data_IF_919866476834
#
_entry.id   IF_919866476834
#
_cell.length_a   1.000
_cell.length_b   1.000
_cell.length_c   1.000
_cell.angle_alpha   90.00
_cell.angle_beta   90.00
_cell.angle_gamma   90.00
#
_symmetry.space_group_name_H-M   'P 1'
#
loop_
_entity.id
_entity.type
_entity.pdbx_description
1 polymer ?
#
# COMPACT_ATOMS: atom_id res chain seq x y z
N UNK A 1 -34.26 -12.62 -2.09
CA UNK A 1 -32.57 -11.88 -2.54
C UNK A 1 -32.09 -11.16 -1.79
N UNK A 2 -32.46 -9.65 -1.88
CA UNK A 2 -31.92 -8.68 -1.39
C UNK A 2 -31.61 -8.46 -0.06
N UNK A 3 -32.49 -9.44 1.08
CA UNK A 3 -32.32 -9.12 2.60
C UNK A 3 -31.43 -10.00 2.61
N UNK A 4 -31.40 -11.13 1.57
CA UNK A 4 -29.76 -12.14 2.05
C UNK A 4 -28.77 -11.53 1.92
N UNK A 5 -28.53 -10.43 0.64
CA UNK A 5 -27.40 -10.56 0.20
C UNK A 5 -27.04 -8.99 1.06
N UNK A 6 -28.08 -8.36 1.69
CA UNK A 6 -27.70 -6.69 2.83
C UNK A 6 -27.10 -7.78 3.81
N UNK A 7 -27.74 -9.08 4.73
CA UNK A 7 -27.16 -9.73 5.66
C UNK A 7 -26.04 -10.30 5.60
N UNK A 8 -25.99 -10.73 4.22
CA UNK A 8 -24.06 -11.19 3.68
C UNK A 8 -23.29 -9.88 3.52
N UNK A 9 -23.31 -8.74 3.14
CA UNK A 9 -22.78 -8.02 3.62
C UNK A 9 -22.39 -6.92 5.09
N UNK A 10 -23.22 -7.47 5.71
CA UNK A 10 -23.63 -6.40 7.41
C UNK A 10 -22.27 -7.52 8.19
N UNK A 11 -22.85 -9.29 7.64
CA UNK A 11 -21.68 -9.91 8.13
C UNK A 11 -20.56 -9.87 7.80
N UNK A 12 -20.05 -9.73 6.55
CA UNK A 12 -18.78 -9.27 6.52
C UNK A 12 -17.82 -8.23 6.57
N UNK A 13 -18.93 -6.96 6.86
CA UNK A 13 -18.39 -5.85 7.23
C UNK A 13 -17.99 -5.91 8.93
N UNK A 14 -18.82 -6.71 9.75
CA UNK A 14 -18.72 -7.37 11.07
C UNK A 14 -17.37 -8.01 11.20
N UNK A 15 -17.33 -8.83 10.18
CA UNK A 15 -15.83 -9.69 10.31
C UNK A 15 -14.91 -8.60 10.36
N UNK A 16 -14.60 -7.93 9.05
CA UNK A 16 -14.06 -7.19 8.99
C UNK A 16 -13.44 -6.08 10.03
N UNK A 17 -14.40 -5.56 10.69
CA UNK A 17 -14.56 -4.35 11.96
C UNK A 17 -14.11 -5.52 12.96
N UNK A 18 -14.46 -6.80 13.38
CA UNK A 18 -13.81 -7.38 14.81
C UNK A 18 -12.42 -7.80 14.38
N UNK A 19 -12.04 -7.97 12.93
CA UNK A 19 -10.20 -8.25 12.84
C UNK A 19 -9.66 -6.83 12.99
N UNK A 20 -10.32 -6.18 12.68
CA UNK A 20 -9.32 -4.26 12.66
C UNK A 20 -9.35 -4.18 14.19
N UNK A 21 -10.52 -4.07 14.88
CA UNK A 21 -10.45 -4.06 16.47
C UNK A 21 -9.61 -4.77 16.84
N UNK A 22 -9.25 -6.29 16.62
CA UNK A 22 -8.35 -7.76 17.26
C UNK A 22 -7.06 -7.02 16.97
N UNK A 23 -6.79 -7.17 15.61
CA UNK A 23 -5.62 -5.93 15.26
C UNK A 23 -5.21 -5.05 16.24
N UNK A 24 -5.93 -4.29 16.34
CA UNK A 24 -5.96 -2.63 17.59
C UNK A 24 -5.34 -3.21 18.25
N UNK A 25 -5.79 -3.78 19.39
CA UNK A 25 -5.66 -4.11 20.33
C UNK A 25 -4.36 -5.39 20.51
N UNK A 26 -3.87 -5.54 19.63
CA UNK A 26 -2.52 -6.52 19.54
C UNK A 26 -1.61 -5.92 19.50
N UNK A 27 -1.54 -4.08 18.51
CA UNK A 27 -0.39 -3.45 18.34
C UNK A 27 0.42 -3.43 19.34
N UNK A 28 1.98 -3.04 18.89
CA UNK A 28 3.14 -2.94 19.84
C UNK A 28 2.35 -1.93 20.83
N UNK A 29 3.05 -1.64 21.92
CA UNK A 29 2.95 -0.22 22.33
C UNK A 29 3.87 1.00 21.46
N UNK A 30 3.09 2.35 21.82
CA UNK A 30 3.83 3.63 20.96
C UNK A 30 5.60 3.74 21.60
N UNK A 31 6.30 3.86 20.33
CA UNK A 31 7.30 4.15 21.02
C UNK A 31 8.32 2.81 21.04
N UNK A 32 7.67 1.52 20.87
CA UNK A 32 8.51 0.14 21.10
C UNK A 32 8.12 -0.81 20.02
N UNK A 33 8.97 -0.64 19.42
CA UNK A 33 9.24 -1.63 17.62
C UNK A 33 9.76 -2.85 18.33
N UNK A 34 9.27 -4.07 17.59
CA UNK A 34 9.69 -5.44 18.37
C UNK A 34 10.94 -5.97 17.93
N UNK A 35 11.40 -5.24 16.61
CA UNK A 35 12.72 -5.51 16.01
C UNK A 35 13.07 -4.64 15.17
N UNK A 36 13.96 -3.36 15.85
CA UNK A 36 14.17 -2.21 14.91
C UNK A 36 15.27 -2.55 13.97
N UNK A 37 15.67 -3.63 13.88
CA UNK A 37 17.56 -4.02 13.27
C UNK A 37 17.49 -3.31 12.09
N UNK A 38 16.36 -3.27 11.17
CA UNK A 38 16.35 -2.92 9.62
C UNK A 38 16.28 -1.29 9.69
N UNK A 39 15.19 -0.84 10.64
CA UNK A 39 14.96 0.55 10.77
C UNK A 39 16.44 1.22 11.04
N UNK A 40 17.03 0.82 12.13
CA UNK A 40 18.13 1.28 12.61
C UNK A 40 19.51 1.29 11.71
N UNK A 41 19.54 0.16 10.73
CA UNK A 41 20.14 0.39 9.63
C UNK A 41 19.92 0.94 8.58
N UNK A 42 18.70 0.98 8.11
CA UNK A 42 18.70 2.37 6.83
C UNK A 42 19.03 3.21 8.04
N UNK A 43 18.52 3.75 9.16
CA UNK A 43 18.70 5.19 9.40
C UNK A 43 20.19 5.70 9.58
N UNK A 44 21.25 4.43 9.87
CA UNK A 44 22.14 4.43 10.09
C UNK A 44 23.04 4.74 8.43
N UNK A 45 22.58 3.99 7.60
CA UNK A 45 23.25 3.86 6.38
C UNK A 45 22.73 4.85 4.95
N UNK A 46 21.59 5.03 4.88
CA UNK A 46 20.61 5.44 4.03
C UNK A 46 21.24 6.66 3.11
N UNK A 47 21.96 7.74 3.34
CA UNK A 47 22.62 8.70 3.32
C UNK A 47 23.98 8.23 2.19
N UNK A 48 24.50 7.16 3.09
CA UNK A 48 26.23 6.90 2.14
C UNK A 48 25.62 5.75 1.10
N UNK A 49 24.26 4.74 1.58
CA UNK A 49 24.42 3.99 0.15
C UNK A 49 23.55 4.30 -0.58
N UNK A 50 22.62 5.88 -0.85
CA UNK A 50 21.71 6.23 -1.46
C UNK A 50 22.47 7.27 -1.81
N UNK A 51 23.01 8.03 -1.18
CA UNK A 51 23.78 9.27 -1.65
C UNK A 51 22.08 10.88 -1.15
N UNK A 52 20.58 10.33 -0.76
CA UNK A 52 19.82 11.02 -0.45
C UNK A 52 19.92 11.43 1.04
N UNK A 53 19.45 12.61 1.38
CA UNK A 53 19.47 12.86 2.51
C UNK A 53 18.33 12.78 3.31
N UNK A 54 17.32 12.18 2.54
CA UNK A 54 15.86 11.99 3.15
C UNK A 54 15.93 10.54 3.33
N UNK A 55 15.81 10.08 4.32
CA UNK A 55 16.09 8.55 4.49
C UNK A 55 14.06 8.33 4.07
N UNK A 56 13.40 8.31 3.97
CA UNK A 56 12.32 7.92 3.58
C UNK A 56 12.16 7.89 2.10
N UNK A 57 12.92 8.80 0.97
CA UNK A 57 13.02 8.59 -0.43
C UNK A 57 14.12 7.69 -0.31
N UNK A 58 15.13 7.84 0.41
CA UNK A 58 15.85 6.08 0.10
C UNK A 58 15.36 4.94 0.25
N UNK A 59 14.05 4.84 1.02
CA UNK A 59 13.42 3.66 0.97
C UNK A 59 12.50 3.47 -0.16
N UNK A 60 11.88 4.59 -0.79
CA UNK A 60 10.70 4.43 -1.57
C UNK A 60 11.71 3.84 -3.11
N UNK A 61 12.38 4.68 -3.07
CA UNK A 61 13.18 4.79 -4.52
C UNK A 61 14.29 3.70 -4.62
N UNK A 62 15.17 3.64 -3.33
CA UNK A 62 16.18 2.79 -3.74
C UNK A 62 16.01 1.26 -3.01
N UNK A 63 16.34 1.59 -1.65
CA UNK A 63 15.56 0.22 -1.08
C UNK A 63 14.56 -1.01 -1.53
N UNK A 64 13.50 -0.32 -1.70
CA UNK A 64 12.25 -0.79 -2.14
C UNK A 64 12.02 0.07 -3.54
N UNK A 65 12.78 0.22 -4.54
CA UNK A 65 12.36 0.97 -5.61
C UNK A 65 11.29 -0.04 -6.25
N UNK A 66 11.62 -1.26 -5.92
CA UNK A 66 10.74 -2.43 -6.64
C UNK A 66 8.98 -2.13 -6.72
N UNK A 67 9.04 -1.56 -4.84
CA UNK A 67 7.56 -1.26 -4.90
C UNK A 67 6.89 -0.22 -6.23
N UNK A 68 7.70 0.75 -5.76
CA UNK A 68 7.41 1.79 -6.58
C UNK A 68 6.92 1.85 -8.10
N UNK A 69 8.16 1.24 -8.79
CA UNK A 69 7.89 0.79 -9.50
C UNK A 69 6.77 -0.43 -9.84
N UNK A 70 6.14 -0.65 -9.11
CA UNK A 70 5.08 -1.43 -9.14
C UNK A 70 4.02 -0.70 -9.02
N UNK A 71 3.75 0.51 -8.66
CA UNK A 71 2.98 1.54 -7.93
C UNK A 71 3.14 2.42 -9.29
N UNK A 72 3.83 2.74 -10.29
CA UNK A 72 3.83 3.20 -11.39
C UNK A 72 3.58 2.47 -12.44
N UNK A 73 3.58 1.11 -12.44
CA UNK A 73 3.05 0.64 -13.34
C UNK A 73 1.05 0.24 -13.25
N UNK A 74 0.86 0.44 -12.07
CA UNK A 74 -0.45 0.40 -11.85
C UNK A 74 -1.28 1.35 -11.98
N UNK A 75 -0.50 2.99 -11.60
CA UNK A 75 -1.04 4.30 -12.41
C UNK A 75 -0.94 4.01 -13.86
N UNK A 76 0.25 3.67 -14.75
CA UNK A 76 0.53 3.95 -16.11
C UNK A 76 -0.89 3.08 -16.72
N UNK A 77 -0.86 1.62 -16.06
CA UNK A 77 -2.29 1.06 -16.52
C UNK A 77 -3.52 1.05 -16.52
N UNK A 78 -3.92 1.77 -15.16
CA UNK A 78 -5.06 3.01 -14.98
C UNK A 78 -5.42 3.91 -15.95
N UNK A 79 -4.51 4.66 -16.23
CA UNK A 79 -4.32 5.68 -17.16
C UNK A 79 -4.55 5.15 -18.62
N UNK A 80 -3.78 4.22 -19.03
CA UNK A 80 -3.73 3.42 -20.21
C UNK A 80 -5.31 2.86 -20.55
N UNK A 81 -5.81 2.19 -19.41
CA UNK A 81 -6.99 1.84 -19.54
C UNK A 81 -8.20 2.46 -19.43
N UNK A 82 -8.16 3.81 -18.77
CA UNK A 82 -8.95 4.93 -19.41
C UNK A 82 -9.21 5.07 -20.25
N UNK A 83 -8.27 4.90 -21.00
CA UNK A 83 -7.63 6.17 -22.63
C UNK A 83 -8.19 5.24 -23.58
N UNK A 84 -8.26 3.66 -23.35
CA UNK A 84 -8.82 2.47 -24.00
C UNK A 84 -10.30 2.74 -24.08
N UNK A 85 -10.71 2.74 -22.68
CA UNK A 85 -12.20 2.73 -22.42
C UNK A 85 -13.26 4.01 -23.53
N UNK A 86 -11.94 4.70 -23.41
CA UNK A 86 -13.02 6.26 -23.98
C UNK A 86 -12.77 6.76 -25.13
N UNK A 87 -11.95 5.79 -25.49
CA UNK A 87 -11.10 6.29 -27.43
C UNK A 87 -12.07 5.85 -28.35
N UNK A 88 -12.52 6.76 -29.42
CA UNK A 88 -13.24 7.48 -29.99
C UNK A 88 -12.73 5.99 -31.15
N UNK A 89 -13.94 5.26 -31.45
CA UNK A 89 -14.28 4.34 -32.00
C UNK A 89 -14.54 5.12 -33.51
N UNK A 90 -13.57 5.19 -34.82
CA UNK A 90 -13.53 6.02 -36.16
C UNK A 90 -14.55 4.65 -36.47
N UNK A 91 -16.00 5.28 -36.74
CA UNK A 91 -16.74 4.38 -37.42
C UNK A 91 -16.40 4.73 -39.33
N UNK A 92 -15.85 3.94 -39.78
CA UNK A 92 -16.04 4.67 -41.37
C UNK A 92 -17.36 3.96 -41.90
#
# INVERSE_FOLDING_TARGET
>A
MKNARNLIAVIALAVCAVFLIFSSIMMHPFGKPSDSSMDDYIISNAQNETGANNAVTSVVFDYRGFDTLGEATVLFTAVAGVIMLFRREKHE
#
